data_IF_124336042065
#
_entry.id   IF_124336042065
#
_cell.length_a   1.000
_cell.length_b   1.000
_cell.length_c   1.000
_cell.angle_alpha   90.00
_cell.angle_beta   90.00
_cell.angle_gamma   90.00
#
_symmetry.space_group_name_H-M   'P 1'
#
loop_
_entity.id
_entity.type
_entity.pdbx_description
1 polymer ?
#
# COMPACT_ATOMS: atom_id res chain seq x y z
N UNK A 1 17.99 -9.45 -10.96
CA UNK A 1 16.69 -9.75 -9.87
C UNK A 1 16.52 -10.94 -9.28
N UNK A 2 16.96 -12.16 -9.65
CA UNK A 2 17.85 -13.57 -9.36
C UNK A 2 18.37 -13.88 -8.23
N UNK A 3 18.60 -12.84 -7.72
CA UNK A 3 19.49 -13.41 -6.38
C UNK A 3 19.20 -12.73 -4.89
N UNK A 4 18.08 -12.13 -4.74
CA UNK A 4 17.94 -11.84 -3.68
C UNK A 4 16.56 -12.51 -3.56
N UNK A 5 15.83 -13.49 -2.30
CA UNK A 5 15.01 -14.05 -2.03
C UNK A 5 13.64 -13.27 -1.86
N UNK A 6 13.61 -11.94 -2.12
CA UNK A 6 12.64 -10.58 -1.86
C UNK A 6 11.87 -10.81 -2.83
N UNK A 7 10.44 -10.52 -2.45
CA UNK A 7 9.38 -10.14 -3.19
C UNK A 7 9.23 -8.39 -3.66
N UNK A 8 8.99 -8.55 -4.92
CA UNK A 8 9.26 -7.21 -5.78
C UNK A 8 8.10 -6.64 -5.95
N UNK A 9 7.24 -5.20 -5.64
CA UNK A 9 6.04 -5.14 -5.51
C UNK A 9 6.69 -3.68 -6.67
N UNK A 10 6.27 -3.33 -7.81
CA UNK A 10 6.46 -2.43 -8.29
C UNK A 10 4.78 -0.89 -8.23
N UNK A 11 5.54 -0.01 -8.04
CA UNK A 11 4.94 1.03 -7.49
C UNK A 11 4.65 1.83 -8.81
N UNK A 12 3.53 1.32 -9.69
CA UNK A 12 3.15 2.62 -11.00
C UNK A 12 2.29 3.74 -10.98
N UNK A 13 3.15 4.63 -11.34
CA UNK A 13 2.55 5.91 -10.68
C UNK A 13 2.73 6.69 -11.73
N UNK A 14 2.58 7.10 -12.99
CA UNK A 14 2.84 8.28 -13.96
C UNK A 14 3.44 9.59 -13.52
N UNK A 15 2.90 9.98 -12.83
CA UNK A 15 3.25 11.43 -12.02
C UNK A 15 2.58 11.46 -10.72
N UNK A 16 3.49 12.57 -10.18
CA UNK A 16 2.84 13.43 -8.93
C UNK A 16 1.56 14.03 -8.88
N UNK A 17 1.23 14.66 -7.67
CA UNK A 17 -0.12 15.30 -7.12
C UNK A 17 -1.24 14.51 -7.24
N UNK A 18 -2.37 14.39 -7.49
CA UNK A 18 -3.51 13.99 -7.07
C UNK A 18 -3.46 11.99 -7.72
N UNK A 19 -4.82 11.55 -7.58
CA UNK A 19 -4.55 10.05 -8.13
C UNK A 19 -5.64 10.19 -9.08
N UNK A 20 -6.54 11.23 -9.83
CA UNK A 20 -7.42 11.34 -10.25
C UNK A 20 -6.33 11.36 -12.31
N UNK A 21 -6.35 10.33 -12.77
CA UNK A 21 -6.10 10.34 -13.45
C UNK A 21 -7.32 10.21 -15.12
N UNK A 22 -5.96 10.81 -16.51
CA UNK A 22 -6.74 10.83 -17.69
C UNK A 22 -7.01 9.28 -18.35
N UNK A 23 -7.27 9.44 -19.21
CA UNK A 23 -7.68 8.34 -20.24
C UNK A 23 -6.41 7.46 -20.58
N UNK A 24 -5.48 8.60 -20.42
CA UNK A 24 -4.38 8.52 -21.59
C UNK A 24 -3.26 7.98 -20.23
N UNK A 25 -3.59 8.21 -19.16
CA UNK A 25 -2.35 8.40 -17.97
C UNK A 25 -3.29 6.61 -17.48
N UNK A 26 -4.75 6.17 -17.46
CA UNK A 26 -4.84 5.47 -16.99
C UNK A 26 -4.48 3.78 -18.27
N UNK A 27 -4.60 4.56 -19.21
CA UNK A 27 -4.10 3.54 -20.49
C UNK A 27 -2.48 3.25 -20.22
N UNK A 28 -1.85 4.02 -20.14
CA UNK A 28 -0.57 4.04 -19.38
C UNK A 28 0.12 3.01 -18.80
N UNK A 29 -0.84 3.16 -17.15
CA UNK A 29 -0.89 2.15 -16.08
C UNK A 29 -1.25 0.84 -16.36
N UNK A 30 -1.87 0.71 -17.21
CA UNK A 30 -2.26 -0.72 -17.91
C UNK A 30 -1.70 -1.50 -18.20
N UNK A 31 -0.67 -0.61 -19.28
CA UNK A 31 -0.08 -1.69 -20.09
C UNK A 31 1.29 -1.63 -18.77
N UNK A 32 2.22 -1.08 -18.23
CA UNK A 32 2.98 -0.97 -17.32
C UNK A 32 2.86 -2.38 -16.00
N UNK A 33 0.88 -1.96 -15.88
CA UNK A 33 0.40 -3.36 -15.22
C UNK A 33 0.95 -5.12 -15.71
N UNK A 34 0.67 -4.82 -17.63
CA UNK A 34 0.81 -5.83 -18.27
C UNK A 34 2.37 -6.47 -18.23
N UNK A 35 3.10 -5.13 -18.37
CA UNK A 35 5.01 -5.49 -18.65
C UNK A 35 5.46 -6.04 -17.09
N UNK A 36 5.07 -5.62 -15.99
CA UNK A 36 5.36 -6.27 -14.79
C UNK A 36 4.92 -7.53 -14.65
N UNK A 37 3.84 -7.98 -15.18
CA UNK A 37 3.01 -9.25 -15.03
C UNK A 37 4.12 -9.89 -15.81
N UNK A 38 4.24 -9.59 -16.83
CA UNK A 38 5.33 -10.11 -18.04
C UNK A 38 6.47 -10.49 -17.70
N UNK A 39 7.17 -9.61 -16.90
CA UNK A 39 8.21 -9.41 -16.72
C UNK A 39 8.81 -10.23 -15.04
N UNK A 40 7.57 -10.80 -14.71
CA UNK A 40 7.79 -11.55 -13.65
C UNK A 40 8.53 -10.34 -12.47
N UNK A 41 7.26 -9.71 -12.17
CA UNK A 41 7.36 -8.87 -10.89
C UNK A 41 6.37 -9.96 -9.91
N UNK A 42 6.61 -9.94 -8.57
CA UNK A 42 5.61 -10.59 -7.51
C UNK A 42 4.67 -9.00 -6.83
N UNK A 43 4.24 -8.24 -7.83
CA UNK A 43 2.97 -7.61 -7.09
C UNK A 43 3.06 -6.41 -7.85
N UNK A 44 2.05 -5.44 -7.84
CA UNK A 44 2.27 -3.89 -8.71
C UNK A 44 1.54 -3.18 -7.39
N UNK A 45 1.79 -1.90 -7.28
CA UNK A 45 1.20 -1.18 -6.46
C UNK A 45 0.41 0.07 -6.92
N UNK A 46 -1.01 0.17 -7.18
CA UNK A 46 -1.82 1.36 -7.89
C UNK A 46 -2.77 2.17 -6.87
N UNK A 47 -3.13 2.92 -7.52
CA UNK A 47 -4.67 3.07 -6.78
C UNK A 47 -5.33 4.96 -7.46
N UNK A 48 -7.00 4.84 -7.38
CA UNK A 48 -7.28 5.80 -8.56
C UNK A 48 -8.65 5.95 -7.89
N UNK A 49 -8.84 7.53 -7.45
CA UNK A 49 -10.03 8.52 -6.90
C UNK A 49 -10.48 9.57 -7.85
N UNK A 50 -11.93 9.58 -8.10
CA UNK A 50 -12.65 10.03 -8.80
C UNK A 50 -12.00 11.67 -8.49
N UNK A 51 -12.68 13.10 -8.76
CA UNK A 51 -12.61 13.93 -8.50
C UNK A 51 -13.31 14.71 -7.50
N UNK A 52 -14.52 13.81 -7.09
CA UNK A 52 -14.94 14.05 -5.49
C UNK A 52 -14.24 13.32 -4.12
N UNK A 53 -13.17 12.56 -4.29
CA UNK A 53 -12.68 11.71 -3.24
C UNK A 53 -12.63 10.66 -3.28
N UNK A 54 -13.69 9.70 -3.93
CA UNK A 54 -13.69 8.45 -3.52
C UNK A 54 -12.86 7.40 -4.34
N UNK A 55 -13.00 6.12 -4.24
CA UNK A 55 -12.59 5.07 -5.14
C UNK A 55 -13.40 5.30 -6.50
N UNK A 56 -12.26 5.47 -7.51
CA UNK A 56 -12.65 5.23 -8.80
C UNK A 56 -12.80 3.68 -8.82
N UNK A 57 -13.87 2.89 -8.49
CA UNK A 57 -14.19 1.87 -8.70
C UNK A 57 -14.07 0.92 -9.88
N UNK A 58 -14.30 2.26 -11.52
CA UNK A 58 -14.18 1.82 -12.39
C UNK A 58 -12.80 1.12 -12.93
N UNK A 59 -12.15 1.88 -13.02
CA UNK A 59 -10.44 2.05 -13.24
C UNK A 59 -9.90 1.25 -12.25
N UNK A 60 -10.27 0.69 -10.59
CA UNK A 60 -9.89 -0.24 -9.63
C UNK A 60 -9.92 -1.56 -9.95
N UNK A 61 -11.40 -1.61 -10.89
CA UNK A 61 -11.72 -3.56 -11.50
C UNK A 61 -10.91 -3.52 -12.49
N UNK A 62 -10.68 -2.32 -13.83
CA UNK A 62 -10.04 -2.66 -14.93
C UNK A 62 -8.56 -3.31 -14.30
N UNK A 63 -7.72 -3.12 -13.14
CA UNK A 63 -6.10 -2.41 -13.03
C UNK A 63 -6.43 -4.10 -12.34
N UNK A 64 -7.40 -4.49 -11.48
CA UNK A 64 -7.23 -6.23 -11.36
C UNK A 64 -7.21 -6.78 -11.84
N UNK A 65 -8.21 -6.50 -13.21
CA UNK A 65 -8.10 -7.69 -14.15
C UNK A 65 -7.35 -7.95 -15.30
N UNK A 66 -6.95 -6.31 -14.93
CA UNK A 66 -5.52 -6.83 -16.17
C UNK A 66 -4.19 -7.43 -15.35
N UNK A 67 -4.16 -6.95 -14.11
CA UNK A 67 -3.16 -7.62 -13.16
C UNK A 67 -3.38 -9.15 -13.28
N UNK A 68 -4.31 -9.64 -13.12
CA UNK A 68 -4.66 -11.07 -13.11
C UNK A 68 -4.32 -11.74 -12.16
N UNK A 69 -3.77 -12.51 -11.92
CA UNK A 69 -3.25 -13.76 -10.36
C UNK A 69 -1.99 -12.78 -9.75
N UNK A 70 -1.52 -11.63 -10.55
CA UNK A 70 -0.73 -10.75 -10.27
C UNK A 70 -1.07 -9.88 -8.76
N UNK A 71 -0.46 -10.20 -7.67
CA UNK A 71 -1.04 -9.40 -6.25
C UNK A 71 -1.29 -7.55 -6.44
N UNK A 72 -2.52 -6.96 -6.42
CA UNK A 72 -2.13 -6.20 -6.82
C UNK A 72 -2.98 -5.23 -5.12
N UNK A 73 -1.79 -4.27 -4.95
CA UNK A 73 -1.50 -3.21 -3.36
C UNK A 73 -2.43 -1.91 -4.07
N UNK A 74 -3.59 -1.82 -3.37
CA UNK A 74 -4.11 0.21 -3.11
C UNK A 74 -3.00 0.69 -2.30
N UNK A 75 -2.43 1.84 -2.84
CA UNK A 75 -1.59 2.93 -2.06
C UNK A 75 -2.36 3.87 -2.20
N UNK A 76 -1.49 4.67 -1.20
CA UNK A 76 -1.61 5.99 -0.35
C UNK A 76 -2.89 6.68 -0.76
N UNK A 77 -3.14 6.49 -2.29
CA UNK A 77 -4.44 7.29 -2.00
C UNK A 77 -6.04 6.89 -1.69
N UNK A 78 -5.50 6.01 -0.91
CA UNK A 78 -6.48 5.91 0.31
C UNK A 78 -6.46 6.29 1.40
N UNK A 79 -5.50 7.15 1.99
CA UNK A 79 -5.26 8.37 2.66
C UNK A 79 -6.08 9.80 2.09
N UNK A 80 -6.55 9.48 1.28
CA UNK A 80 -6.87 10.53 0.60
C UNK A 80 -8.00 10.54 -0.15
N UNK A 81 -8.96 9.36 0.13
CA UNK A 81 -10.55 9.62 -0.40
C UNK A 81 -11.17 9.92 0.86
N UNK A 82 -12.39 10.60 0.74
CA UNK A 82 -13.04 11.45 1.49
C UNK A 82 -14.23 10.16 2.38
N UNK A 83 -14.03 8.99 2.22
CA UNK A 83 -14.57 8.13 3.20
C UNK A 83 -14.05 6.58 3.41
N UNK A 84 -13.17 6.30 4.17
CA UNK A 84 -12.17 5.21 4.12
C UNK A 84 -12.95 4.04 4.38
N UNK A 85 -14.81 4.19 5.10
CA UNK A 85 -15.21 3.32 5.31
C UNK A 85 -15.62 2.49 4.24
N UNK A 86 -16.18 3.59 3.26
CA UNK A 86 -17.01 2.87 2.04
C UNK A 86 -16.18 2.76 1.05
N UNK A 87 -14.41 3.72 1.42
CA UNK A 87 -13.47 2.95 0.24
C UNK A 87 -13.22 1.42 0.61
N UNK A 88 -12.69 1.27 1.76
CA UNK A 88 -12.23 -0.54 2.40
C UNK A 88 -13.03 -0.82 1.37
N UNK A 89 -14.77 -0.88 1.68
CA UNK A 89 -15.44 -2.36 0.97
C UNK A 89 -15.44 -2.25 -0.98
N UNK A 90 -15.37 -1.05 -1.00
CA UNK A 90 -14.98 -0.95 -2.33
C UNK A 90 -13.51 -1.54 -2.95
N UNK A 91 -12.53 -0.97 -2.59
CA UNK A 91 -11.44 -2.20 -3.06
C UNK A 91 -11.32 -3.72 -2.32
N UNK A 92 -11.90 -3.90 -1.83
CA UNK A 92 -12.06 -5.34 -0.94
C UNK A 92 -13.34 -5.77 -2.66
N UNK A 93 -14.44 -5.48 -2.95
CA UNK A 93 -15.25 -5.63 -4.01
C UNK A 93 -14.29 -5.77 -5.09
N UNK A 94 -13.42 -4.96 -5.79
CA UNK A 94 -12.86 -5.20 -6.83
C UNK A 94 -11.85 -6.22 -6.67
N UNK A 95 -11.37 -6.54 -5.72
CA UNK A 95 -10.28 -7.48 -5.30
C UNK A 95 -9.41 -7.77 -5.53
N UNK A 96 -8.65 -6.49 -4.99
CA UNK A 96 -6.78 -5.78 -4.28
C UNK A 96 -6.71 -6.88 -3.05
N UNK A 97 -5.79 -7.17 -3.19
CA UNK A 97 -4.91 -8.08 -2.23
C UNK A 97 -4.67 -7.59 -1.05
N UNK A 98 -4.38 -6.14 -1.30
CA UNK A 98 -3.53 -5.43 -0.05
C UNK A 98 -3.76 -3.97 -0.21
N UNK A 99 -4.10 -3.32 0.73
CA UNK A 99 -3.92 -1.59 1.01
C UNK A 99 -3.19 -1.24 1.78
N UNK A 100 -1.79 -0.45 1.11
CA UNK A 100 -1.04 0.67 2.21
C UNK A 100 -1.71 1.81 2.46
N UNK A 101 -1.83 2.37 3.86
CA UNK A 101 -2.33 3.21 4.19
C UNK A 101 -1.91 3.78 5.66
N UNK A 102 -1.63 5.02 5.92
CA UNK A 102 -1.17 5.99 7.28
C UNK A 102 -2.67 6.02 8.45
N UNK A 103 -3.54 5.26 8.14
CA UNK A 103 -4.89 5.60 8.62
C UNK A 103 -5.19 7.57 8.54
N UNK A 104 -5.64 7.58 7.24
CA UNK A 104 -5.88 9.11 6.79
C UNK A 104 -5.15 9.90 7.53
N UNK A 105 -3.85 9.79 8.03
CA UNK A 105 -3.17 10.94 8.85
C UNK A 105 -1.54 11.30 7.87
N UNK A 106 -0.89 11.93 8.54
CA UNK A 106 0.61 11.93 7.91
C UNK A 106 1.30 11.13 7.91
N UNK A 107 1.19 10.27 9.29
CA UNK A 107 2.14 9.23 9.53
C UNK A 107 1.07 8.25 10.30
N UNK A 108 1.78 7.03 10.13
CA UNK A 108 0.99 5.96 10.68
C UNK A 108 1.13 5.82 12.38
N UNK A 109 2.09 5.87 12.91
CA UNK A 109 2.00 6.52 14.25
C UNK A 109 0.37 7.44 14.71
N UNK A 110 0.48 8.54 14.01
CA UNK A 110 -0.41 9.26 14.34
C UNK A 110 -2.08 9.04 14.12
N UNK A 111 -2.06 8.35 13.19
CA UNK A 111 -3.57 7.24 12.37
C UNK A 111 -3.38 5.89 13.05
N UNK A 112 -3.00 5.23 14.33
CA UNK A 112 -2.97 4.25 14.71
C UNK A 112 -4.19 4.06 15.07
N UNK A 113 -5.04 4.87 15.31
CA UNK A 113 -6.88 4.56 15.97
C UNK A 113 -7.38 4.02 14.57
N UNK A 114 -7.27 4.84 13.75
CA UNK A 114 -7.91 4.95 12.38
C UNK A 114 -7.37 3.06 11.44
N UNK A 115 -6.11 3.39 12.03
CA UNK A 115 -5.42 1.77 11.48
C UNK A 115 -6.19 0.43 12.26
N UNK A 116 -5.77 0.28 13.43
CA UNK A 116 -7.01 -0.38 14.08
C UNK A 116 -8.40 -0.68 13.57
N UNK A 117 -9.22 0.44 13.48
CA UNK A 117 -11.05 0.21 12.83
C UNK A 117 -10.53 -0.35 11.62
N UNK A 118 -9.56 0.17 10.76
CA UNK A 118 -9.42 0.11 9.11
C UNK A 118 -9.57 -1.72 9.44
N UNK A 119 -8.51 -2.15 10.56
CA UNK A 119 -7.93 -3.47 10.44
C UNK A 119 -9.32 -4.42 10.99
N UNK A 120 -10.24 -3.85 11.95
CA UNK A 120 -10.95 -4.55 12.54
C UNK A 120 -11.90 -4.67 11.55
N UNK A 121 -12.35 -3.64 10.72
CA UNK A 121 -13.54 -3.60 9.66
C UNK A 121 -13.16 -4.57 8.41
N UNK A 122 -11.60 -4.40 8.24
CA UNK A 122 -10.92 -5.81 7.21
C UNK A 122 -11.62 -7.02 6.91
N UNK A 123 -11.44 -7.14 8.76
CA UNK A 123 -11.63 -8.63 8.97
C UNK A 123 -10.95 -9.92 8.32
N UNK A 124 -9.95 -9.61 8.23
CA UNK A 124 -9.10 -10.67 7.25
C UNK A 124 -9.47 -10.94 5.87
N UNK A 125 -10.04 -10.09 4.80
CA UNK A 125 -10.60 -9.92 3.66
C UNK A 125 -9.85 -9.16 2.79
N UNK A 126 -8.93 -8.67 3.01
CA UNK A 126 -7.69 -7.48 2.84
C UNK A 126 -6.44 -7.82 3.63
N UNK A 127 -4.92 -7.25 3.51
CA UNK A 127 -4.18 -7.39 4.09
C UNK A 127 -4.07 -5.59 4.10
N UNK A 128 -4.03 -5.15 5.65
CA UNK A 128 -3.70 -3.93 5.63
C UNK A 128 -1.84 -3.63 5.73
N UNK A 129 -1.06 -2.88 5.09
CA UNK A 129 -0.06 -2.72 5.12
C UNK A 129 0.05 -1.05 5.33
N UNK A 130 0.76 -1.15 7.52
CA UNK A 130 0.60 0.23 7.62
C UNK A 130 1.66 1.12 7.15
N UNK A 131 1.67 2.30 6.62
CA UNK A 131 2.91 2.77 5.95
C UNK A 131 2.94 4.20 6.03
N UNK A 132 3.87 4.81 6.17
CA UNK A 132 4.58 6.62 6.55
C UNK A 132 5.04 6.59 7.88
N UNK A 133 6.51 6.93 8.02
CA UNK A 133 7.28 7.43 8.86
C UNK A 133 7.25 6.07 9.55
N UNK A 134 7.16 4.70 9.10
CA UNK A 134 7.96 3.61 10.47
C UNK A 134 8.95 3.52 10.46
N UNK A 135 9.67 3.02 11.76
CA UNK A 135 11.14 3.03 11.80
C UNK A 135 11.08 1.84 12.89
N UNK A 136 12.48 2.31 13.40
CA UNK A 136 12.77 1.02 14.76
C UNK A 136 12.08 1.76 15.74
N UNK A 137 11.80 2.71 16.03
CA UNK A 137 11.26 3.51 17.33
C UNK A 137 9.66 3.29 17.11
N UNK A 138 9.33 2.99 16.11
CA UNK A 138 7.33 3.18 16.24
C UNK A 138 7.13 1.47 15.39
N UNK A 139 7.66 0.54 14.91
CA UNK A 139 7.32 -0.28 14.22
C UNK A 139 6.12 -1.40 15.06
N UNK A 140 7.05 -1.45 16.21
CA UNK A 140 6.38 -2.35 17.18
C UNK A 140 5.45 -2.45 18.00
N UNK A 141 5.33 -0.58 18.22
CA UNK A 141 4.09 -0.31 18.61
C UNK A 141 3.04 -0.04 17.75
N UNK A 142 2.94 0.22 16.20
CA UNK A 142 2.11 0.35 15.62
C UNK A 142 1.04 -0.95 15.17
N UNK A 143 1.95 -2.22 15.19
CA UNK A 143 1.98 -3.49 15.22
C UNK A 143 0.85 -3.63 16.05
N UNK A 144 1.61 -4.09 17.30
CA UNK A 144 0.97 -4.64 19.02
C UNK A 144 -0.50 -3.66 19.11
N UNK A 145 -0.65 -2.22 18.66
CA UNK A 145 -1.78 -1.50 19.14
C UNK A 145 -3.07 -1.68 17.67
N UNK A 146 -2.10 -1.68 16.22
CA UNK A 146 -3.12 -2.17 15.42
C UNK A 146 -3.71 -3.15 14.74
N UNK A 147 -2.97 -4.13 15.25
CA UNK A 147 -2.96 -5.72 14.73
C UNK A 147 -2.75 -6.14 13.32
N UNK A 148 -2.08 -4.68 12.55
CA UNK A 148 -1.76 -5.29 11.20
C UNK A 148 -0.32 -5.92 11.41
N UNK A 149 -0.71 -7.30 10.57
CA UNK A 149 0.50 -7.91 9.96
C UNK A 149 1.68 -7.59 9.00
N UNK A 150 1.50 -6.76 8.40
CA UNK A 150 2.54 -5.90 7.70
C UNK A 150 2.77 -4.83 7.81
N UNK A 151 3.91 -4.02 7.93
CA UNK A 151 4.67 -2.59 7.88
C UNK A 151 5.27 -2.21 6.77
N UNK A 152 5.32 -1.06 6.26
CA UNK A 152 5.87 -0.13 5.15
C UNK A 152 6.62 1.26 5.39
N UNK A 153 8.17 0.89 5.42
CA UNK A 153 9.39 2.02 5.58
C UNK A 153 10.38 2.06 4.51
N UNK A 154 10.55 2.86 4.47
CA UNK A 154 11.78 3.39 3.18
C UNK A 154 12.61 2.95 3.87
N UNK A 155 12.85 3.27 5.51
CA UNK A 155 14.41 2.82 6.09
C UNK A 155 15.59 3.60 6.01
N UNK A 156 15.26 5.47 5.26
CA UNK A 156 16.11 6.20 5.42
C UNK A 156 16.43 7.30 6.40
N UNK A 157 17.57 7.31 6.09
CA UNK A 157 18.16 8.09 7.38
C UNK A 157 18.18 10.00 6.45
N UNK A 158 19.02 9.60 5.28
CA UNK A 158 19.21 10.63 4.82
C UNK A 158 19.40 10.46 3.30
N UNK A 159 19.12 11.14 2.05
CA UNK A 159 19.07 11.07 0.66
C UNK A 159 17.92 10.10 -0.09
N UNK A 160 17.90 9.28 -0.94
CA UNK A 160 16.97 7.91 -1.56
C UNK A 160 17.36 6.70 -1.25
N UNK A 161 18.61 6.48 -0.76
CA UNK A 161 18.31 5.05 -0.44
C UNK A 161 17.89 4.84 0.89
N UNK A 162 17.97 3.39 1.37
CA UNK A 162 17.58 2.70 2.39
C UNK A 162 18.94 2.33 3.23
N UNK A 163 18.80 2.86 4.71
CA UNK A 163 20.02 2.31 5.56
C UNK A 163 19.69 1.30 5.83
N UNK A 164 21.40 0.24 5.56
CA UNK A 164 21.16 -1.15 6.42
C UNK A 164 20.94 -1.14 7.55
N UNK A 165 21.11 -0.39 8.74
CA UNK A 165 21.49 -0.76 9.99
C UNK A 165 20.05 0.30 10.10
N UNK A 166 19.28 1.16 9.43
CA UNK A 166 18.15 1.11 10.06
C UNK A 166 16.97 -0.02 9.52
N UNK A 167 17.26 -1.08 8.39
CA UNK A 167 16.57 -1.98 8.22
C UNK A 167 16.52 -2.61 9.34
N UNK A 168 17.98 -3.44 9.66
CA UNK A 168 18.47 -4.37 10.86
C UNK A 168 17.73 -3.83 11.77
N UNK A 169 17.54 -2.88 12.34
CA UNK A 169 17.04 -2.33 13.86
C UNK A 169 15.25 -2.33 13.68
N UNK A 170 15.07 -1.98 12.64
CA UNK A 170 13.69 -2.27 12.22
C UNK A 170 12.95 -3.16 12.41
N UNK A 171 13.48 -4.17 11.25
CA UNK A 171 13.24 -5.94 11.57
C UNK A 171 13.44 -6.14 13.49
N UNK A 172 14.61 -5.93 13.93
CA UNK A 172 14.89 -6.29 15.17
C UNK A 172 13.56 -6.16 16.23
N UNK A 173 13.33 -4.85 15.74
CA UNK A 173 11.61 -3.93 16.96
C UNK A 173 10.63 -4.98 16.56
N UNK A 174 10.88 -5.39 14.86
CA UNK A 174 9.31 -6.15 14.25
C UNK A 174 9.52 -7.23 15.31
N UNK A 175 10.18 -8.16 15.24
CA UNK A 175 10.85 -9.34 16.16
C UNK A 175 10.53 -9.59 17.26
N UNK A 176 10.51 -8.43 18.08
CA UNK A 176 10.81 -8.15 19.26
C UNK A 176 9.25 -7.95 20.00
N UNK A 177 8.55 -7.79 18.95
CA UNK A 177 6.96 -7.76 18.81
C UNK A 177 5.97 -8.46 19.69
N UNK A 178 6.48 -9.86 18.93
CA UNK A 178 5.93 -11.00 19.07
C UNK A 178 4.49 -11.35 17.48
N UNK A 179 5.38 -11.35 16.67
CA UNK A 179 4.77 -11.76 15.27
C UNK A 179 5.89 -12.81 15.19
#
# INVERSE_FOLDING_TARGET
MKELPLQTFVLIRPRGGDFCYSNEEFRTILNDIRFCREAGAHGVVVGFLTPDGDIDVEKSRLAVETAGTLPITFHRAFDRCRDWRKGLEEIISCGYSRILTSGQQPTAIQGIGTLKQIRQQANGRIAILAGSGINAGNAAEIIRHTGVSEVHGSCKISGYESDYDEVVKTLGAIAKSGL
#
